data_IF_155142332536
#
_entry.id   IF_155142332536
#
_cell.length_a   1.000
_cell.length_b   1.000
_cell.length_c   1.000
_cell.angle_alpha   90.00
_cell.angle_beta   90.00
_cell.angle_gamma   90.00
#
_symmetry.space_group_name_H-M   'P 1'
#
loop_
_entity.id
_entity.type
_entity.pdbx_description
1 polymer ?
#
# COMPACT_ATOMS: atom_id res chain seq x y z
N UNK A 1 1.29 -6.24 -79.03
CA UNK A 1 1.81 -5.93 -78.19
C UNK A 1 1.82 -5.38 -77.09
N UNK A 2 1.72 -5.86 -75.62
CA UNK A 2 1.62 -5.73 -74.21
C UNK A 2 1.27 -7.33 -73.96
N UNK A 3 2.56 -7.65 -73.25
CA UNK A 3 2.13 -8.82 -72.30
C UNK A 3 2.21 -8.68 -71.24
N UNK A 4 0.83 -9.66 -70.43
CA UNK A 4 1.04 -8.98 -68.72
C UNK A 4 2.19 -10.17 -67.76
N UNK A 5 2.78 -9.25 -67.17
CA UNK A 5 3.60 -9.42 -66.20
C UNK A 5 3.04 -9.93 -64.94
N UNK A 6 3.22 -11.68 -64.36
CA UNK A 6 3.10 -12.12 -63.35
C UNK A 6 3.76 -12.34 -62.26
N UNK A 7 4.07 -11.42 -61.28
CA UNK A 7 4.59 -11.61 -59.96
C UNK A 7 4.63 -12.43 -59.18
N UNK A 8 5.20 -14.30 -58.92
CA UNK A 8 5.13 -14.51 -57.73
C UNK A 8 6.20 -14.54 -56.62
N UNK A 9 5.26 -14.10 -55.24
CA UNK A 9 5.85 -13.98 -54.25
C UNK A 9 5.38 -14.75 -52.90
N UNK A 10 4.90 -15.81 -52.57
CA UNK A 10 4.13 -16.54 -51.52
C UNK A 10 5.25 -17.59 -51.09
N UNK A 11 6.22 -17.47 -50.28
CA UNK A 11 7.00 -18.40 -50.17
C UNK A 11 7.82 -18.33 -48.94
N UNK A 12 7.87 -17.64 -47.89
CA UNK A 12 9.35 -17.44 -46.70
C UNK A 12 8.77 -17.15 -45.40
N UNK A 13 7.59 -17.64 -45.16
CA UNK A 13 6.72 -17.10 -44.16
C UNK A 13 6.67 -18.54 -42.95
N UNK A 14 6.96 -19.54 -43.13
CA UNK A 14 6.74 -20.86 -42.78
C UNK A 14 7.51 -21.83 -41.73
N UNK A 15 9.36 -21.69 -41.74
CA UNK A 15 10.30 -22.41 -40.96
C UNK A 15 10.87 -21.55 -39.73
N UNK A 16 10.25 -20.36 -39.59
CA UNK A 16 10.58 -19.40 -38.15
C UNK A 16 10.12 -20.03 -36.90
N UNK A 17 8.40 -20.77 -36.95
CA UNK A 17 7.59 -21.11 -36.01
C UNK A 17 8.00 -22.62 -35.48
N UNK A 18 9.00 -23.07 -35.43
CA UNK A 18 9.16 -24.26 -35.00
C UNK A 18 10.45 -24.18 -33.84
N UNK A 19 11.49 -23.31 -33.55
CA UNK A 19 12.25 -23.11 -32.79
C UNK A 19 11.73 -23.00 -31.56
N UNK A 20 11.06 -21.95 -32.01
CA UNK A 20 10.00 -21.07 -30.40
C UNK A 20 10.05 -21.97 -29.52
N UNK A 21 9.04 -22.91 -29.74
CA UNK A 21 8.41 -23.79 -29.20
C UNK A 21 9.26 -25.16 -28.08
N UNK A 22 10.37 -25.33 -28.56
CA UNK A 22 11.63 -26.10 -28.29
C UNK A 22 12.10 -25.74 -26.77
N UNK A 23 12.34 -24.56 -26.66
CA UNK A 23 13.28 -23.46 -25.63
C UNK A 23 12.43 -23.50 -24.40
N UNK A 24 10.91 -23.65 -24.40
CA UNK A 24 10.41 -23.50 -23.12
C UNK A 24 10.25 -24.28 -22.18
N UNK A 25 10.36 -26.02 -22.40
CA UNK A 25 10.51 -27.12 -21.93
C UNK A 25 11.83 -27.21 -20.83
N UNK A 26 12.93 -26.11 -21.11
CA UNK A 26 14.26 -26.70 -20.94
C UNK A 26 14.25 -25.25 -19.26
N UNK A 27 13.44 -24.92 -19.53
CA UNK A 27 13.52 -23.74 -17.70
C UNK A 27 13.69 -24.70 -16.61
N UNK A 28 14.44 -24.08 -16.00
CA UNK A 28 15.00 -25.12 -14.51
C UNK A 28 13.43 -24.23 -13.64
N UNK A 29 12.67 -25.10 -13.23
CA UNK A 29 11.34 -25.29 -12.38
C UNK A 29 12.52 -24.32 -11.29
N UNK A 30 11.67 -23.21 -10.66
CA UNK A 30 12.33 -22.08 -9.73
C UNK A 30 12.07 -22.99 -8.94
N UNK A 31 12.57 -23.05 -7.29
CA UNK A 31 12.46 -23.66 -6.62
C UNK A 31 11.03 -23.28 -5.85
N UNK A 32 9.96 -23.71 -5.23
CA UNK A 32 8.75 -22.94 -4.65
C UNK A 32 9.40 -22.35 -3.74
N UNK A 33 9.64 -21.38 -2.72
CA UNK A 33 10.60 -21.25 -2.14
C UNK A 33 9.21 -21.50 -1.26
N UNK A 34 9.63 -22.57 0.12
CA UNK A 34 8.52 -22.79 1.61
C UNK A 34 8.31 -21.33 1.81
N UNK A 35 7.80 -20.48 2.00
CA UNK A 35 7.90 -18.93 2.74
C UNK A 35 8.00 -19.38 4.01
N UNK A 36 9.09 -18.25 4.38
CA UNK A 36 10.38 -18.60 5.56
C UNK A 36 9.36 -18.34 6.97
N UNK A 37 8.08 -17.31 6.40
CA UNK A 37 7.52 -16.84 7.54
C UNK A 37 6.44 -17.73 7.81
N UNK A 38 6.37 -18.36 8.96
CA UNK A 38 4.84 -19.38 9.23
C UNK A 38 3.43 -19.12 8.82
N UNK A 39 2.23 -19.18 9.35
CA UNK A 39 1.14 -18.12 9.11
C UNK A 39 1.23 -16.84 8.66
N UNK A 40 0.60 -16.48 8.50
CA UNK A 40 0.59 -15.14 8.05
C UNK A 40 0.23 -13.82 9.22
N UNK A 41 0.36 -12.50 9.64
CA UNK A 41 0.03 -12.00 10.66
C UNK A 41 -1.45 -11.48 10.14
N UNK A 42 -1.99 -11.56 11.53
CA UNK A 42 -4.02 -11.33 11.16
C UNK A 42 -4.15 -9.99 11.66
N UNK A 43 -5.12 -9.49 10.87
CA UNK A 43 -6.02 -8.25 11.47
C UNK A 43 -7.06 -8.36 11.33
N UNK A 44 -8.12 -7.54 12.64
CA UNK A 44 -9.17 -7.54 12.02
C UNK A 44 -10.07 -6.30 13.04
N UNK A 45 -10.68 -5.80 12.03
CA UNK A 45 -10.86 -4.20 12.17
C UNK A 45 -12.69 -4.44 12.27
N UNK A 46 -12.77 -3.30 13.43
CA UNK A 46 -14.82 -3.57 13.73
C UNK A 46 -14.88 -1.96 14.61
N UNK A 47 -16.20 -1.69 14.65
CA UNK A 47 -16.61 -0.29 14.80
C UNK A 47 -17.30 -1.20 16.37
N UNK A 48 -17.14 -0.52 17.25
CA UNK A 48 -17.83 -0.23 18.53
C UNK A 48 -18.91 -0.12 18.37
N UNK A 49 -19.78 -1.28 18.55
CA UNK A 49 -21.68 -1.17 19.07
C UNK A 49 -22.39 0.43 19.73
N UNK A 50 -21.89 0.26 20.72
CA UNK A 50 -21.90 1.16 21.89
C UNK A 50 -21.13 2.65 21.99
N UNK A 51 -20.64 2.73 21.18
CA UNK A 51 -19.46 3.71 21.38
C UNK A 51 -19.42 4.10 19.71
N UNK A 52 -20.01 4.77 18.84
CA UNK A 52 -19.80 4.85 17.63
C UNK A 52 -18.42 5.57 16.95
N UNK A 53 -17.83 6.38 17.73
CA UNK A 53 -16.76 7.03 17.40
C UNK A 53 -15.31 5.76 17.75
N UNK A 54 -15.78 4.98 18.21
CA UNK A 54 -14.15 4.11 18.69
C UNK A 54 -14.63 2.80 17.56
N UNK A 55 -13.16 2.63 17.17
CA UNK A 55 -12.80 1.33 15.91
C UNK A 55 -11.54 0.69 16.72
N UNK A 56 -11.94 -1.16 16.78
CA UNK A 56 -11.37 -1.74 17.66
C UNK A 56 -10.47 -2.07 16.26
N UNK A 57 -9.10 -2.28 16.81
CA UNK A 57 -8.25 -3.27 15.66
C UNK A 57 -7.30 -4.05 16.57
N UNK A 58 -7.73 -4.77 16.35
CA UNK A 58 -6.92 -6.52 16.78
C UNK A 58 -5.87 -7.08 15.68
N UNK A 59 -4.89 -7.02 16.38
CA UNK A 59 -3.79 -7.90 15.52
C UNK A 59 -3.26 -9.05 16.14
N UNK A 60 -3.00 -9.85 15.48
CA UNK A 60 -2.44 -11.36 16.12
C UNK A 60 -1.04 -11.40 14.96
N UNK A 61 0.28 -12.23 16.08
CA UNK A 61 1.59 -12.19 15.15
C UNK A 61 0.88 -13.78 14.43
N UNK A 62 2.05 -14.21 13.06
CA UNK A 62 1.94 -15.40 12.57
C UNK A 62 2.43 -16.21 13.16
N UNK A 63 3.57 -16.35 13.19
CA UNK A 63 4.29 -16.78 14.26
C UNK A 63 4.66 -16.71 15.52
N UNK A 64 4.50 -17.63 16.42
CA UNK A 64 5.03 -17.18 17.87
C UNK A 64 6.03 -16.73 18.28
N UNK A 65 7.17 -17.07 17.36
CA UNK A 65 8.22 -16.49 17.23
C UNK A 65 8.33 -15.30 16.60
N UNK A 66 7.77 -14.92 16.19
CA UNK A 66 7.58 -13.23 16.06
C UNK A 66 7.43 -12.58 17.19
N UNK A 67 7.16 -13.02 18.10
CA UNK A 67 6.78 -12.43 19.41
C UNK A 67 8.10 -12.01 20.10
N UNK A 68 8.51 -13.40 20.24
CA UNK A 68 9.97 -13.43 20.47
C UNK A 68 10.89 -12.20 20.09
N UNK A 69 11.19 -12.75 18.56
CA UNK A 69 12.10 -11.66 18.08
C UNK A 69 11.43 -10.16 18.11
N UNK A 70 10.22 -9.61 18.20
CA UNK A 70 9.83 -8.44 19.07
C UNK A 70 10.41 -8.13 19.72
N UNK A 71 10.02 -9.03 21.04
CA UNK A 71 10.57 -8.94 22.51
C UNK A 71 12.17 -8.62 22.40
N UNK A 72 12.94 -9.26 21.31
CA UNK A 72 14.42 -8.93 21.56
C UNK A 72 14.41 -7.51 20.61
N UNK A 73 13.95 -7.17 20.17
CA UNK A 73 14.04 -6.32 19.35
C UNK A 73 13.47 -4.66 19.92
N UNK A 74 12.68 -4.76 21.19
CA UNK A 74 12.26 -3.60 21.73
C UNK A 74 13.06 -3.87 22.94
N UNK A 75 14.00 -4.89 23.10
CA UNK A 75 14.85 -4.84 24.42
C UNK A 75 14.35 -5.53 25.39
N UNK A 76 12.96 -6.20 25.43
CA UNK A 76 12.56 -6.55 26.73
C UNK A 76 12.99 -8.20 26.97
N UNK A 77 13.32 -8.71 25.91
CA UNK A 77 14.16 -9.83 25.68
C UNK A 77 15.39 -9.95 25.37
N UNK A 78 16.44 -11.04 26.13
CA UNK A 78 17.76 -11.09 25.98
C UNK A 78 17.71 -11.48 24.82
N UNK A 79 19.12 -11.10 23.77
CA UNK A 79 19.69 -10.73 22.29
C UNK A 79 20.20 -12.40 22.35
N UNK A 80 20.37 -13.51 22.82
CA UNK A 80 20.98 -14.56 23.01
C UNK A 80 19.65 -15.41 22.69
N UNK A 81 18.16 -14.99 22.65
CA UNK A 81 17.24 -15.74 22.11
C UNK A 81 17.33 -15.68 20.66
N UNK A 82 17.90 -14.82 19.61
CA UNK A 82 18.41 -15.71 18.54
C UNK A 82 19.70 -16.14 18.11
N UNK A 83 19.30 -17.57 17.91
CA UNK A 83 20.81 -18.22 17.79
C UNK A 83 21.50 -17.93 16.44
N UNK A 84 22.72 -18.32 16.18
CA UNK A 84 23.73 -18.21 15.60
C UNK A 84 23.26 -18.05 13.75
N UNK A 85 22.66 -19.20 13.50
CA UNK A 85 21.76 -19.73 12.58
C UNK A 85 20.45 -19.07 12.07
N UNK A 86 20.02 -18.05 12.85
CA UNK A 86 18.62 -17.08 13.01
C UNK A 86 17.76 -17.33 13.20
N UNK A 87 17.55 -18.95 13.98
CA UNK A 87 16.44 -19.46 14.72
C UNK A 87 15.72 -18.65 16.24
N UNK A 88 15.02 -18.66 16.02
CA UNK A 88 13.96 -18.05 17.29
C UNK A 88 13.02 -18.49 17.61
N UNK A 89 13.00 -19.11 18.96
CA UNK A 89 12.01 -19.93 19.57
C UNK A 89 11.25 -19.36 20.95
N UNK A 90 9.68 -19.58 20.96
CA UNK A 90 8.94 -19.11 21.19
C UNK A 90 9.01 -19.81 22.88
N UNK A 91 8.85 -18.88 24.01
CA UNK A 91 8.65 -19.62 25.08
C UNK A 91 7.50 -18.44 25.88
N UNK A 92 6.18 -19.32 26.26
CA UNK A 92 5.20 -18.92 26.99
C UNK A 92 5.52 -17.54 27.80
N UNK A 93 6.71 -17.32 28.40
CA UNK A 93 7.36 -16.12 29.61
C UNK A 93 7.19 -15.27 28.24
N UNK A 94 7.48 -15.02 27.53
CA UNK A 94 7.73 -13.97 26.49
C UNK A 94 6.33 -13.14 26.21
N UNK A 95 5.26 -13.75 26.37
CA UNK A 95 4.24 -13.44 25.73
C UNK A 95 3.81 -12.29 27.33
N UNK A 96 4.46 -13.22 28.17
CA UNK A 96 4.05 -12.34 30.02
C UNK A 96 4.50 -11.16 30.34
N UNK A 97 6.12 -10.79 29.56
CA UNK A 97 6.90 -9.75 29.37
C UNK A 97 6.18 -8.81 28.29
N UNK A 98 6.28 -9.42 27.36
CA UNK A 98 5.87 -8.13 26.22
C UNK A 98 4.34 -7.84 26.43
N UNK A 99 3.29 -8.34 26.71
CA UNK A 99 1.85 -8.33 26.80
C UNK A 99 2.12 -7.01 27.44
N UNK A 100 2.29 -6.42 28.74
CA UNK A 100 2.05 -5.90 29.87
C UNK A 100 3.10 -4.62 29.83
N UNK A 101 3.98 -4.84 28.72
CA UNK A 101 4.59 -4.05 28.00
C UNK A 101 4.49 -2.29 28.04
N UNK A 102 4.65 -1.13 28.53
CA UNK A 102 4.81 -0.07 28.26
C UNK A 102 5.07 -0.02 26.78
N UNK A 103 7.10 -0.96 26.45
CA UNK A 103 7.60 -0.21 24.83
C UNK A 103 6.54 -0.96 24.28
N UNK A 104 6.38 -2.62 24.19
CA UNK A 104 5.11 -3.11 23.37
C UNK A 104 4.09 -2.01 23.03
N UNK A 105 3.28 -1.93 24.26
CA UNK A 105 2.13 -1.04 23.43
C UNK A 105 2.59 0.56 23.04
N UNK A 106 3.60 1.15 23.27
CA UNK A 106 4.23 2.22 22.14
C UNK A 106 4.56 1.85 20.78
N UNK A 107 5.01 0.78 20.59
CA UNK A 107 5.49 -0.08 19.41
C UNK A 107 4.11 0.08 18.35
N UNK A 108 2.72 -1.27 18.38
CA UNK A 108 1.74 -1.11 18.35
C UNK A 108 1.34 -0.10 18.22
N UNK A 109 1.13 1.16 18.69
CA UNK A 109 1.19 3.09 18.55
C UNK A 109 1.18 2.94 17.53
N UNK A 110 2.57 3.15 17.25
CA UNK A 110 3.38 3.95 15.98
C UNK A 110 3.17 3.09 14.70
N UNK A 111 3.12 1.86 14.84
CA UNK A 111 2.69 1.02 13.86
C UNK A 111 2.06 0.53 13.14
N UNK A 112 0.57 1.43 14.08
CA UNK A 112 -0.86 1.30 13.54
C UNK A 112 -1.33 2.27 14.00
N UNK A 113 -2.17 2.85 13.17
CA UNK A 113 -2.58 3.89 13.04
C UNK A 113 -4.14 4.55 12.87
N UNK A 114 -5.02 4.83 13.25
CA UNK A 114 -6.38 5.15 12.57
C UNK A 114 -6.51 6.56 12.37
N UNK A 115 -7.12 7.15 11.06
CA UNK A 115 -8.01 8.65 10.72
C UNK A 115 -8.82 8.27 10.62
N UNK A 116 -10.10 9.05 10.47
CA UNK A 116 -11.08 9.43 10.13
C UNK A 116 -11.61 10.86 9.93
N UNK A 117 -11.82 11.35 8.76
CA UNK A 117 -12.62 12.18 7.95
C UNK A 117 -10.81 13.42 8.20
N UNK A 118 -9.93 12.55 7.84
CA UNK A 118 -8.60 13.27 8.10
C UNK A 118 -8.10 13.81 9.35
N UNK A 119 -8.76 13.22 10.44
CA UNK A 119 -8.08 13.40 11.47
C UNK A 119 -8.06 12.40 12.30
N UNK A 120 -6.58 11.99 13.25
CA UNK A 120 -5.54 11.31 13.45
C UNK A 120 -7.36 10.93 15.04
N UNK A 121 -6.86 9.44 15.07
CA UNK A 121 -7.96 9.15 16.48
C UNK A 121 -6.93 8.58 17.47
N UNK A 122 -7.42 8.91 18.55
CA UNK A 122 -6.33 8.81 19.74
C UNK A 122 -6.38 7.26 19.99
N UNK A 123 -5.70 6.15 20.06
CA UNK A 123 -5.40 5.05 19.78
C UNK A 123 -4.76 4.55 21.57
N UNK A 124 -5.37 3.77 22.12
CA UNK A 124 -5.13 3.02 23.57
C UNK A 124 -5.03 1.33 22.96
N UNK A 125 -4.02 1.18 24.23
CA UNK A 125 -3.42 -0.31 24.33
C UNK A 125 -3.94 -1.08 25.84
N UNK A 126 -4.75 -1.99 26.58
CA UNK A 126 -4.89 -2.73 27.46
C UNK A 126 -4.23 -3.44 26.76
N UNK A 127 -3.27 -4.19 28.00
CA UNK A 127 -2.58 -5.07 28.14
C UNK A 127 -3.31 -6.76 27.99
N UNK A 128 -3.10 -7.41 27.00
CA UNK A 128 -3.67 -8.51 26.55
C UNK A 128 -3.81 -8.98 27.68
N UNK A 129 -4.66 -10.21 27.90
CA UNK A 129 -4.69 -11.70 28.98
C UNK A 129 -3.84 -12.40 28.05
N UNK A 130 -3.75 -12.20 27.16
CA UNK A 130 -2.67 -13.70 26.23
C UNK A 130 -2.79 -13.39 25.01
N UNK A 131 -1.62 -12.64 25.32
CA UNK A 131 -0.64 -11.89 23.93
C UNK A 131 -0.59 -13.16 22.97
N UNK A 132 -0.09 -14.24 22.86
CA UNK A 132 0.28 -15.48 21.94
C UNK A 132 -1.07 -15.92 21.38
N UNK A 133 -2.15 -16.52 21.78
CA UNK A 133 -3.35 -16.69 21.39
C UNK A 133 -4.16 -15.22 20.96
N UNK A 134 -4.60 -14.95 22.09
CA UNK A 134 -5.36 -13.40 21.60
C UNK A 134 -4.87 -12.51 20.65
N UNK A 135 -3.82 -11.81 20.41
CA UNK A 135 -2.97 -11.05 20.27
C UNK A 135 -3.46 -9.29 21.08
N UNK A 136 -3.36 -8.49 20.48
CA UNK A 136 -3.38 -7.29 20.85
C UNK A 136 -4.57 -6.60 20.51
N UNK A 137 -5.55 -5.80 20.98
CA UNK A 137 -6.66 -4.92 20.37
C UNK A 137 -5.94 -3.92 21.01
N UNK A 138 -6.11 -3.19 19.93
CA UNK A 138 -6.07 -1.28 19.88
C UNK A 138 -7.75 -0.65 19.72
N UNK A 139 -8.05 0.46 20.75
CA UNK A 139 -9.22 0.79 20.33
C UNK A 139 -9.00 2.26 20.54
N UNK A 140 -9.02 2.88 18.93
CA UNK A 140 -8.80 4.05 18.93
C UNK A 140 -10.54 4.76 18.63
N UNK A 141 -10.22 6.18 19.83
CA UNK A 141 -11.11 6.96 19.68
C UNK A 141 -10.68 8.20 19.02
N UNK A 142 -12.06 8.74 17.88
CA UNK A 142 -12.31 9.36 16.92
C UNK A 142 -12.99 10.38 17.37
N UNK A 143 -13.19 11.83 16.66
CA UNK A 143 -13.47 12.87 17.25
C UNK A 143 -15.35 12.85 17.12
N UNK A 144 -15.49 12.15 16.33
CA UNK A 144 -16.99 12.08 16.08
C UNK A 144 -16.94 10.57 15.60
N UNK A 145 -18.48 10.01 14.99
CA UNK A 145 -19.08 8.84 14.74
C UNK A 145 -17.96 8.05 13.55
N UNK A 146 -17.95 7.21 13.25
CA UNK A 146 -17.29 6.62 11.96
C UNK A 146 -17.76 6.16 11.05
N UNK A 147 -18.02 6.09 10.13
CA UNK A 147 -17.96 5.37 8.57
C UNK A 147 -17.73 4.84 7.94
N UNK A 148 -16.02 5.21 7.79
CA UNK A 148 -15.02 5.17 7.13
C UNK A 148 -13.95 5.59 8.02
N UNK A 149 -13.17 3.82 8.42
CA UNK A 149 -11.89 4.41 8.79
C UNK A 149 -10.63 4.13 8.03
N UNK A 150 -9.76 5.07 7.94
CA UNK A 150 -8.21 4.83 6.90
C UNK A 150 -7.52 4.03 8.25
N UNK A 151 -6.97 2.96 8.20
CA UNK A 151 -5.76 1.87 8.85
C UNK A 151 -4.88 1.84 7.87
N UNK A 152 -3.23 2.62 9.01
CA UNK A 152 -2.06 2.56 8.20
C UNK A 152 -1.58 1.69 9.27
N UNK A 153 -1.00 0.12 8.87
CA UNK A 153 -0.41 -0.56 9.32
C UNK A 153 0.98 -0.93 8.91
N UNK A 154 2.29 -1.26 9.69
CA UNK A 154 3.32 -1.22 9.51
C UNK A 154 4.19 -1.92 10.20
N UNK A 155 3.21 -2.93 11.19
CA UNK A 155 3.68 -3.90 12.11
C UNK A 155 4.50 -5.12 11.43
N UNK A 156 5.72 -5.25 12.02
CA UNK A 156 6.76 -6.06 12.11
C UNK A 156 7.69 -5.71 10.85
N UNK A 157 6.91 -5.10 9.85
CA UNK A 157 7.88 -4.55 8.61
C UNK A 157 8.93 -3.96 8.78
N UNK A 158 9.32 -3.79 10.08
CA UNK A 158 10.84 -2.56 10.28
C UNK A 158 11.78 -3.89 10.96
N UNK A 159 11.01 -4.73 11.51
CA UNK A 159 11.99 -6.24 11.37
C UNK A 159 12.66 -6.74 10.57
N UNK A 160 11.52 -6.75 9.62
CA UNK A 160 11.31 -7.55 8.14
C UNK A 160 10.61 -6.79 6.87
N UNK A 161 11.24 -6.46 6.15
CA UNK A 161 10.46 -5.95 4.83
C UNK A 161 9.63 -6.96 3.96
N UNK A 162 9.69 -8.27 4.41
CA UNK A 162 8.83 -9.74 3.88
C UNK A 162 7.31 -9.75 4.69
N UNK A 163 7.46 -9.11 5.84
CA UNK A 163 6.27 -9.10 6.60
C UNK A 163 5.52 -8.87 5.82
N UNK A 164 4.10 -9.40 5.94
CA UNK A 164 2.48 -8.93 5.54
C UNK A 164 1.69 -9.46 6.87
N UNK A 165 0.12 -8.73 6.86
CA UNK A 165 -0.75 -8.89 7.51
C UNK A 165 -1.85 -8.73 6.81
N UNK A 166 -2.68 -10.46 6.94
CA UNK A 166 -4.41 -10.19 6.39
C UNK A 166 -4.97 -9.51 6.83
N UNK A 167 -5.58 -8.45 6.55
CA UNK A 167 -6.73 -8.37 7.26
C UNK A 167 -8.37 -8.13 7.18
N UNK A 168 -9.13 -8.44 8.02
CA UNK A 168 -10.38 -8.24 7.65
C UNK A 168 -10.95 -7.38 8.37
N UNK A 169 -12.22 -7.10 7.91
CA UNK A 169 -13.67 -5.97 8.33
C UNK A 169 -15.22 -6.19 7.89
N UNK A 170 -15.74 -5.35 8.40
CA UNK A 170 -16.96 -5.56 8.21
C UNK A 170 -17.60 -6.04 6.91
N UNK A 171 -18.85 -6.58 6.83
CA UNK A 171 -19.27 -7.09 5.33
C UNK A 171 -18.23 -8.43 4.76
N UNK A 172 -17.27 -8.43 5.38
CA UNK A 172 -16.42 -9.69 4.44
C UNK A 172 -15.36 -8.17 3.77
N UNK A 173 -14.90 -7.51 4.08
CA UNK A 173 -14.38 -6.84 3.39
C UNK A 173 -12.72 -7.49 3.61
N UNK A 174 -11.74 -7.23 2.96
CA UNK A 174 -10.30 -7.53 3.09
C UNK A 174 -9.55 -6.97 2.38
N UNK A 175 -8.08 -6.98 3.04
CA UNK A 175 -6.73 -6.17 2.69
C UNK A 175 -5.36 -7.34 2.80
N UNK A 176 -4.77 -6.90 2.42
CA UNK A 176 -3.56 -7.31 2.41
C UNK A 176 -2.40 -6.35 2.84
N UNK A 177 -2.09 -5.90 3.70
CA UNK A 177 -0.75 -5.38 4.07
C UNK A 177 0.62 -5.58 4.11
N UNK A 178 1.26 -4.94 3.21
CA UNK A 178 2.97 -4.91 3.20
C UNK A 178 3.64 -3.58 2.90
N UNK A 179 4.95 -3.53 2.26
CA UNK A 179 5.81 -2.29 2.36
C UNK A 179 4.97 -1.42 1.59
N UNK A 180 4.68 -1.92 0.11
CA UNK A 180 4.13 -1.35 -0.90
C UNK A 180 1.90 -1.14 -0.63
N UNK A 181 1.90 -1.67 0.29
CA UNK A 181 0.14 -1.23 0.70
C UNK A 181 -0.01 -0.88 1.90
N UNK A 182 0.06 -0.02 2.55
CA UNK A 182 0.66 -0.06 3.80
C UNK A 182 -1.13 0.78 4.54
N UNK A 183 -1.93 1.05 3.46
CA UNK A 183 -2.98 1.85 3.90
C UNK A 183 -4.55 1.13 3.24
N UNK A 184 -5.53 1.24 4.28
CA UNK A 184 -6.69 1.04 3.46
C UNK A 184 -7.95 1.70 3.95
N UNK A 185 -8.82 1.98 3.69
CA UNK A 185 -9.93 2.23 4.17
C UNK A 185 -11.25 1.34 4.24
N UNK A 186 -11.59 1.61 5.07
CA UNK A 186 -12.67 0.38 6.22
C UNK A 186 -13.98 0.85 6.25
N UNK A 187 -15.45 0.34 5.78
CA UNK A 187 -16.38 0.91 5.82
C UNK A 187 -16.66 0.16 6.98
N UNK A 188 -17.30 0.77 7.96
CA UNK A 188 -17.88 0.61 9.23
C UNK A 188 -19.00 0.77 9.57
N UNK A 189 -19.99 1.51 8.61
CA UNK A 189 -20.85 1.59 8.68
C UNK A 189 -21.93 2.96 7.88
N UNK A 190 -22.86 3.38 8.11
CA UNK A 190 -24.11 4.29 7.24
C UNK A 190 -23.75 5.71 7.84
N UNK A 191 -22.50 6.28 8.92
CA UNK A 191 -22.33 7.07 9.02
C UNK A 191 -21.69 8.14 8.54
N UNK A 192 -22.33 9.69 8.13
CA UNK A 192 -21.84 9.93 6.98
C UNK A 192 -20.40 10.36 7.25
N UNK A 193 -19.94 10.19 5.61
CA UNK A 193 -18.01 10.65 5.70
C UNK A 193 -18.28 11.93 6.56
N UNK A 194 -17.27 11.86 6.84
CA UNK A 194 -16.97 13.59 7.49
C UNK A 194 -16.53 14.60 6.61
N UNK A 195 -16.82 15.15 6.00
CA UNK A 195 -16.88 16.52 5.03
C UNK A 195 -15.69 16.34 4.65
N UNK A 196 -14.70 15.97 4.33
CA UNK A 196 -13.51 16.88 3.86
C UNK A 196 -13.35 18.50 3.38
N UNK A 197 -12.63 19.06 3.88
CA UNK A 197 -12.38 20.08 2.94
C UNK A 197 -11.23 19.97 1.89
N UNK A 198 -11.77 20.01 0.87
CA UNK A 198 -11.15 20.70 -0.11
C UNK A 198 -10.41 19.53 -1.12
N UNK A 199 -10.51 18.26 -1.60
CA UNK A 199 -10.34 17.35 -2.65
C UNK A 199 -11.34 17.77 -4.13
N UNK A 200 -12.32 18.64 -3.89
CA UNK A 200 -12.70 18.95 -5.23
C UNK A 200 -12.31 20.56 -5.72
N UNK A 201 -11.68 21.09 -4.72
CA UNK A 201 -11.02 22.60 -5.33
C UNK A 201 -9.88 22.00 -5.82
N UNK A 202 -9.12 21.08 -5.97
CA UNK A 202 -7.47 20.56 -6.61
C UNK A 202 -7.75 19.88 -7.66
N UNK A 203 -8.64 19.40 -7.82
CA UNK A 203 -9.26 18.46 -8.67
C UNK A 203 -9.56 19.91 -9.81
N UNK A 204 -10.35 20.94 -9.75
CA UNK A 204 -11.06 21.82 -10.69
C UNK A 204 -9.73 22.72 -10.84
N UNK A 205 -8.70 23.24 -10.34
CA UNK A 205 -7.62 23.49 -10.22
C UNK A 205 -6.80 22.80 -11.06
N UNK A 206 -6.37 21.49 -11.66
CA UNK A 206 -6.25 21.15 -12.08
C UNK A 206 -6.62 20.83 -13.80
N UNK A 207 -7.74 20.61 -13.97
CA UNK A 207 -8.44 20.85 -15.06
C UNK A 207 -8.10 22.21 -15.53
N UNK A 208 -8.40 23.01 -15.01
CA UNK A 208 -8.60 24.86 -15.47
C UNK A 208 -7.06 25.14 -15.73
N UNK A 209 -6.22 24.67 -15.17
CA UNK A 209 -4.53 24.70 -16.05
C UNK A 209 -4.22 23.91 -17.27
N UNK A 210 -4.81 22.75 -17.26
CA UNK A 210 -5.09 21.99 -18.73
C UNK A 210 -5.64 22.62 -19.58
N UNK A 211 -6.61 23.32 -19.59
CA UNK A 211 -7.35 23.83 -20.29
C UNK A 211 -7.11 25.34 -20.68
N UNK A 212 -6.50 25.99 -19.53
CA UNK A 212 -5.94 27.28 -20.16
C UNK A 212 -4.36 27.35 -20.79
N UNK A 213 -3.71 26.01 -20.34
CA UNK A 213 -2.43 26.07 -20.90
C UNK A 213 -2.37 25.60 -22.34
N UNK A 214 -3.70 24.49 -22.85
CA UNK A 214 -3.85 24.17 -23.74
C UNK A 214 -4.53 25.46 -25.14
N UNK A 215 -4.94 26.28 -24.15
CA UNK A 215 -5.26 27.35 -25.38
C UNK A 215 -4.65 28.79 -25.67
N UNK A 216 -3.61 28.71 -25.22
CA UNK A 216 -2.61 29.52 -25.32
C UNK A 216 -1.53 29.44 -26.12
N UNK A 217 -1.24 28.43 -26.23
CA UNK A 217 -0.33 27.45 -27.14
C UNK A 217 -0.71 28.71 -28.71
N UNK A 218 -1.77 28.67 -29.34
CA UNK A 218 -1.87 28.84 -30.42
C UNK A 218 -1.95 30.06 -30.69
N UNK A 219 -2.42 30.62 -30.02
CA UNK A 219 -2.37 32.30 -29.53
C UNK A 219 -1.14 32.80 -29.97
N UNK A 220 -0.25 32.04 -29.14
CA UNK A 220 1.49 32.97 -28.64
C UNK A 220 1.92 32.43 -29.77
N UNK A 221 1.57 31.16 -30.69
CA UNK A 221 2.47 30.71 -32.06
C UNK A 221 1.55 32.09 -33.06
N UNK A 222 0.13 32.16 -33.06
CA UNK A 222 -0.11 33.44 -34.26
C UNK A 222 0.52 34.39 -33.91
N UNK A 223 0.50 34.83 -32.90
CA UNK A 223 1.11 36.18 -32.67
C UNK A 223 2.77 36.27 -32.83
N UNK A 224 3.39 35.05 -33.03
CA UNK A 224 5.01 35.24 -32.89
C UNK A 224 5.23 35.10 -34.72
N UNK A 225 4.07 34.44 -35.34
CA UNK A 225 3.80 34.39 -36.51
C UNK A 225 3.41 35.71 -37.32
N UNK A 226 3.05 36.46 -36.82
CA UNK A 226 2.76 37.71 -37.49
C UNK A 226 3.85 38.81 -37.17
N UNK A 227 4.35 38.37 -36.23
CA UNK A 227 5.15 40.28 -36.03
C UNK A 227 7.38 39.34 -36.77
N UNK A 228 6.95 38.07 -36.92
CA UNK A 228 7.95 37.84 -38.40
C UNK A 228 7.73 38.30 -39.49
N UNK A 229 5.99 38.32 -39.45
CA UNK A 229 6.11 38.81 -41.12
C UNK A 229 6.11 40.29 -41.48
N UNK A 230 5.47 40.70 -40.32
CA UNK A 230 5.86 42.21 -39.66
C UNK A 230 7.05 42.87 -40.42
N UNK A 231 8.35 41.66 -39.95
CA UNK A 231 9.74 42.59 -39.81
C UNK A 231 10.43 42.33 -41.40
N UNK A 232 10.02 41.37 -41.93
CA UNK A 232 10.49 41.31 -43.42
C UNK A 232 9.95 42.31 -44.44
N UNK A 233 8.93 42.56 -44.58
CA UNK A 233 8.49 43.78 -44.96
C UNK A 233 8.91 44.91 -44.96
N UNK A 234 9.88 45.42 -43.81
CA UNK A 234 10.53 46.74 -43.18
C UNK A 234 11.90 46.66 -43.90
N UNK A 235 12.46 45.45 -44.54
CA UNK A 235 13.45 45.42 -45.34
C UNK A 235 13.58 45.60 -46.93
N UNK A 236 13.23 46.25 -47.67
CA UNK A 236 13.28 46.98 -49.15
C UNK A 236 13.79 48.04 -48.80
N UNK A 237 14.94 48.04 -49.28
CA UNK A 237 15.75 49.55 -49.36
C UNK A 237 15.39 50.34 -50.44
N UNK A 238 14.88 51.57 -50.84
CA UNK A 238 14.49 52.37 -52.04
C UNK A 238 15.93 52.44 -52.35
N UNK A 239 16.22 51.94 -53.78
CA UNK A 239 17.40 52.43 -54.53
C UNK A 239 16.46 53.04 -55.84
#
# INVERSE_FOLDING_TARGET
MSTPERSPRRGAASLLASVAFTLTLLAPATPAGAHPFGDPQTVAVAADAARPEVVHVRWRAGGLDDLTLLGVHLGLLPADRVTLDGAVFFEPSDATVLGPSTQFAGYVLRQMTVTSGGRACAGTVAPPSDLARSGVTVDYTCPGPVGVARLDLRLLTDLDPAYRALATGPDGQRAVYGPDHRTQDWVLGDAPPASEPHLGRRAAAQIAAVVGGVLLVPVVALLLRRSRRRRAARTCPSS
#
